data_IF_732446850788
#
_entry.id   IF_732446850788
#
_cell.length_a   1.000
_cell.length_b   1.000
_cell.length_c   1.000
_cell.angle_alpha   90.00
_cell.angle_beta   90.00
_cell.angle_gamma   90.00
#
_symmetry.space_group_name_H-M   'P 1'
#
loop_
_entity.id
_entity.type
_entity.pdbx_description
1 polymer ?
#
# COMPACT_ATOMS: atom_id res chain seq x y z
N UNK A 1 -17.60 1.38 -1.88
CA UNK A 1 -17.76 1.39 -0.54
C UNK A 1 -16.14 2.00 -0.25
N UNK A 2 -15.53 3.34 0.36
CA UNK A 2 -14.69 3.56 1.24
C UNK A 2 -14.69 2.75 2.31
N UNK A 3 -13.33 2.39 2.17
CA UNK A 3 -12.77 1.11 3.77
C UNK A 3 -11.84 2.68 4.52
N UNK A 4 -12.18 2.82 5.46
CA UNK A 4 -11.12 3.53 6.46
C UNK A 4 -10.24 2.56 6.85
N UNK A 5 -9.48 2.61 6.22
CA UNK A 5 -8.42 1.39 7.78
C UNK A 5 -7.47 1.60 6.59
N UNK A 6 -6.21 0.58 7.48
CA UNK A 6 -4.55 0.27 7.43
C UNK A 6 -4.88 -0.89 6.14
N UNK A 7 -5.63 -1.55 6.31
CA UNK A 7 -5.56 -2.80 5.18
C UNK A 7 -5.03 -3.77 5.96
N UNK A 8 -4.33 -3.92 6.92
CA UNK A 8 -4.19 -4.40 7.95
C UNK A 8 -4.19 -5.81 8.49
N UNK A 9 -4.29 -7.34 8.66
CA UNK A 9 -5.05 -7.85 8.76
C UNK A 9 -5.10 -7.93 10.89
N UNK A 10 -3.77 -7.89 11.07
CA UNK A 10 -3.36 -6.97 12.52
C UNK A 10 -3.65 -5.48 12.90
N UNK A 11 -4.23 -4.86 11.74
CA UNK A 11 -4.66 -3.75 12.37
C UNK A 11 -6.65 -3.73 12.28
N UNK A 12 -6.70 -2.43 11.38
CA UNK A 12 -8.07 -2.26 10.82
C UNK A 12 -8.46 -3.05 9.98
N UNK A 13 -8.14 -4.41 9.52
CA UNK A 13 -8.75 -5.76 8.63
C UNK A 13 -8.11 -5.47 7.23
N UNK A 14 -8.09 -6.63 7.05
CA UNK A 14 -7.29 -6.61 5.17
C UNK A 14 -9.04 -5.43 4.50
N UNK A 15 -8.19 -5.33 3.12
CA UNK A 15 -9.52 -4.13 1.95
C UNK A 15 -10.06 -5.33 1.71
N UNK A 16 -11.12 -5.41 1.31
CA UNK A 16 -12.75 -6.20 0.70
C UNK A 16 -12.70 -5.79 -0.98
N UNK A 17 -12.20 -6.20 -1.71
CA UNK A 17 -13.12 -5.90 -2.83
C UNK A 17 -14.29 -7.33 -3.48
N UNK A 18 -15.03 -6.63 -4.17
CA UNK A 18 -15.88 -7.70 -4.91
C UNK A 18 -15.25 -8.58 -5.94
N UNK A 19 -15.18 -10.21 -6.19
CA UNK A 19 -14.76 -10.44 -7.14
C UNK A 19 -15.42 -10.27 -9.03
N UNK A 20 -16.18 -9.38 -8.51
CA UNK A 20 -16.86 -8.86 -9.90
C UNK A 20 -16.42 -7.64 -10.32
N UNK A 21 -16.40 -7.63 -11.54
CA UNK A 21 -16.11 -6.38 -12.32
C UNK A 21 -16.91 -5.07 -11.78
N UNK A 22 -16.40 -4.84 -10.60
CA UNK A 22 -17.93 -3.46 -9.87
C UNK A 22 -17.09 -1.98 -10.67
N UNK A 23 -17.18 -1.45 -11.41
CA UNK A 23 -16.97 -0.31 -11.62
C UNK A 23 -17.06 0.78 -10.58
N UNK A 24 -15.75 1.23 -10.22
CA UNK A 24 -16.11 2.28 -9.29
C UNK A 24 -16.13 1.59 -7.61
N UNK A 25 -15.60 0.14 -7.64
CA UNK A 25 -15.47 -0.44 -6.66
C UNK A 25 -13.89 -0.13 -5.32
N UNK A 26 -13.82 1.32 -5.50
CA UNK A 26 -12.17 1.70 -4.50
C UNK A 26 -11.16 1.56 -5.29
N UNK A 27 -9.90 1.77 -5.04
CA UNK A 27 -8.65 2.10 -5.68
C UNK A 27 -7.65 2.49 -4.25
N UNK A 28 -6.50 1.19 -4.22
CA UNK A 28 -4.92 1.73 -3.56
C UNK A 28 -4.57 2.32 -4.67
N UNK A 29 -4.02 3.62 -4.45
CA UNK A 29 -2.53 4.09 -5.17
C UNK A 29 -0.98 4.02 -4.48
N UNK A 30 -0.23 3.33 -5.03
CA UNK A 30 0.98 3.11 -4.16
C UNK A 30 1.85 3.97 -5.05
N UNK A 31 2.63 5.27 -4.81
CA UNK A 31 3.84 5.59 -5.49
C UNK A 31 5.20 5.08 -5.02
N UNK A 32 5.89 4.29 -5.61
CA UNK A 32 6.39 3.44 -5.52
C UNK A 32 8.25 3.67 -6.00
N UNK A 33 8.24 5.71 -6.24
CA UNK A 33 9.28 5.71 -7.03
C UNK A 33 10.75 5.84 -6.86
N UNK A 34 10.89 5.70 -5.04
CA UNK A 34 11.93 5.56 -4.67
C UNK A 34 13.47 4.65 -4.96
N UNK A 35 13.14 4.12 -5.58
CA UNK A 35 14.46 2.87 -5.76
C UNK A 35 15.50 2.89 -6.07
N UNK A 36 15.73 4.55 -7.31
CA UNK A 36 16.64 4.91 -7.33
C UNK A 36 17.47 6.09 -6.44
N UNK A 37 16.34 7.18 -5.87
CA UNK A 37 16.92 8.35 -4.92
C UNK A 37 15.72 8.72 -4.70
N UNK A 38 15.92 8.64 -2.95
CA UNK A 38 15.22 9.23 -2.14
C UNK A 38 15.56 10.93 -1.92
N UNK A 39 14.18 11.30 -2.34
CA UNK A 39 14.33 13.14 -2.14
C UNK A 39 15.28 13.38 -1.12
N UNK A 40 16.14 13.99 -1.53
CA UNK A 40 17.62 14.68 -0.10
C UNK A 40 16.66 15.92 0.29
N UNK A 41 15.07 16.19 0.60
CA UNK A 41 14.50 17.34 1.27
C UNK A 41 13.43 16.36 1.97
N UNK A 42 12.93 16.42 3.16
CA UNK A 42 11.89 15.54 3.20
C UNK A 42 10.60 17.02 3.30
N UNK A 43 9.73 16.88 1.93
CA UNK A 43 8.71 17.46 2.00
C UNK A 43 7.81 16.90 2.78
N UNK A 44 6.77 17.24 3.60
CA UNK A 44 5.71 17.33 3.90
C UNK A 44 4.98 16.30 3.03
N UNK A 45 5.02 14.96 2.61
CA UNK A 45 4.14 14.49 1.81
C UNK A 45 3.01 13.31 2.59
N UNK A 46 2.01 15.23 3.67
CA UNK A 46 0.72 14.84 3.79
C UNK A 46 0.06 14.92 3.12
N UNK A 47 -0.32 14.42 2.06
CA UNK A 47 -1.21 14.62 1.16
C UNK A 47 -2.86 14.04 2.29
N UNK A 48 -3.92 14.86 2.34
CA UNK A 48 -5.46 13.57 2.75
C UNK A 48 -5.82 12.91 2.34
N UNK A 49 -5.31 12.45 0.85
CA UNK A 49 -5.41 11.09 0.24
C UNK A 49 -4.47 9.93 0.73
N UNK A 50 -2.90 10.29 1.39
CA UNK A 50 -2.60 9.89 1.45
C UNK A 50 -2.34 9.27 3.01
N UNK A 51 -2.21 7.03 3.07
CA UNK A 51 -2.25 6.88 3.97
C UNK A 51 -1.42 7.13 5.06
N UNK A 52 -0.08 6.86 4.30
CA UNK A 52 1.41 6.60 4.86
C UNK A 52 2.01 7.60 3.56
N UNK A 53 3.33 8.53 3.83
CA UNK A 53 4.27 8.62 3.45
C UNK A 53 6.15 8.59 3.70
N UNK A 54 6.51 7.96 2.77
CA UNK A 54 7.67 7.74 3.43
C UNK A 54 9.05 8.04 2.70
N UNK A 55 9.59 8.91 3.06
CA UNK A 55 10.70 9.24 1.57
C UNK A 55 12.11 8.44 2.61
N UNK A 56 12.26 7.38 2.14
CA UNK A 56 12.92 6.34 2.26
C UNK A 56 13.54 5.64 1.14
N UNK A 57 14.53 5.18 0.66
CA UNK A 57 14.88 4.46 -0.71
C UNK A 57 14.41 2.67 0.23
N UNK A 58 13.60 2.38 -1.33
CA UNK A 58 13.31 0.98 -1.16
C UNK A 58 12.43 0.06 -2.37
N UNK A 59 11.93 -0.57 -2.17
CA UNK A 59 11.22 -1.99 -2.91
C UNK A 59 9.68 -1.91 -2.64
N UNK A 60 9.34 -2.09 -4.00
CA UNK A 60 7.86 -2.48 -3.31
C UNK A 60 7.68 -3.86 -3.73
N UNK A 61 7.07 -5.25 -2.89
CA UNK A 61 6.89 -6.65 -3.25
C UNK A 61 5.49 -6.43 -3.21
N UNK A 62 4.68 -6.64 -4.11
CA UNK A 62 3.68 -7.87 -4.71
C UNK A 62 3.68 -9.10 -4.78
N UNK A 63 2.53 -9.67 -3.70
CA UNK A 63 2.93 -10.84 -3.45
C UNK A 63 1.29 -11.22 -3.58
N UNK A 64 1.21 -12.12 -5.11
CA UNK A 64 -0.61 -12.42 -5.06
C UNK A 64 -0.93 -13.92 -5.05
N UNK A 65 -1.43 -14.60 -4.31
CA UNK A 65 -1.99 -15.90 -4.26
C UNK A 65 -3.86 -16.30 -4.41
N UNK A 66 -3.61 -16.42 -5.71
CA UNK A 66 -5.08 -16.41 -6.11
C UNK A 66 -5.87 -15.26 -5.97
N UNK A 67 -6.90 -14.83 -4.78
CA UNK A 67 -7.48 -14.07 -4.54
C UNK A 67 -7.17 -12.88 -3.44
N UNK A 68 -6.10 -13.52 -3.22
CA UNK A 68 -5.04 -12.57 -2.03
C UNK A 68 -4.14 -11.86 -2.69
N UNK A 69 -3.90 -10.29 -2.34
CA UNK A 69 -2.43 -9.50 -2.89
C UNK A 69 -2.23 -9.13 -1.68
N UNK A 70 -0.82 -9.45 -1.42
CA UNK A 70 0.17 -8.60 -0.09
C UNK A 70 1.03 -7.66 -1.07
N UNK A 71 0.58 -6.67 -0.41
CA UNK A 71 1.56 -5.37 -0.78
C UNK A 71 2.33 -5.29 0.64
N UNK A 72 3.93 -4.99 0.13
CA UNK A 72 5.01 -5.03 1.17
C UNK A 72 6.01 -3.77 0.90
N UNK A 73 6.12 -2.56 1.26
CA UNK A 73 7.48 -1.88 1.45
C UNK A 73 8.54 -2.04 1.68
N UNK A 74 9.51 -2.54 1.09
CA UNK A 74 10.59 -2.79 1.92
C UNK A 74 11.77 -1.56 1.96
N UNK A 75 12.48 -1.23 2.77
CA UNK A 75 13.72 -0.09 2.69
C UNK A 75 15.12 -0.94 2.44
N UNK A 76 15.82 -0.86 2.46
CA UNK A 76 17.70 -0.57 1.66
C UNK A 76 17.91 -1.61 2.79
N UNK A 77 17.72 -1.65 4.02
CA UNK A 77 18.09 -2.30 5.40
C UNK A 77 16.96 -3.68 5.28
N UNK A 78 15.96 -4.02 4.22
CA UNK A 78 15.23 -4.94 4.59
C UNK A 78 14.05 -4.94 5.45
N UNK A 79 13.63 -4.03 6.09
CA UNK A 79 12.69 -3.44 6.93
C UNK A 79 11.81 -3.33 6.41
N UNK A 80 10.46 -3.87 6.96
CA UNK A 80 8.99 -3.99 6.19
C UNK A 80 8.50 -2.39 6.52
N UNK A 81 8.37 -1.46 5.88
CA UNK A 81 8.08 0.15 6.15
C UNK A 81 6.27 -0.10 6.17
N UNK A 82 6.19 -0.41 5.45
CA UNK A 82 4.44 -0.02 4.64
C UNK A 82 3.76 -1.97 4.54
N UNK A 83 2.84 -1.91 4.76
CA UNK A 83 1.94 -3.36 4.15
C UNK A 83 0.78 -2.93 3.94
N UNK A 84 -0.37 -3.77 3.42
CA UNK A 84 -1.28 -4.04 3.35
C UNK A 84 -1.85 -5.26 2.83
N UNK A 85 -2.75 -6.05 2.75
CA UNK A 85 -3.16 -7.24 2.10
C UNK A 85 -4.82 -6.51 1.39
N UNK A 86 -4.87 -6.85 0.27
CA UNK A 86 -6.52 -7.01 -0.38
C UNK A 86 -6.89 -8.53 -0.79
N UNK A 87 -8.42 -8.54 -0.26
CA UNK A 87 -8.76 -10.02 -0.78
C UNK A 87 -9.78 -9.91 -1.53
N UNK A 88 -9.97 -10.48 -2.52
CA UNK A 88 -11.19 -10.65 -3.35
C UNK A 88 -12.40 -11.67 -2.75
N UNK A 89 -13.79 -10.91 -2.68
CA UNK A 89 -14.83 -11.34 -2.42
C UNK A 89 -15.36 -12.24 -3.25
#
# INVERSE_FOLDING_TARGET
>A
MKQPGDGRADGTGVYRKPRGRAAHAGEVSVVTGSAGQAAKKPVPLNQRAMWISLNEAGSTILDIDGLKLDLTFLNEKGEKRDWFTIEKQ
#
